data_IF_584233699062
#
_entry.id   IF_584233699062
#
_cell.length_a   1.000
_cell.length_b   1.000
_cell.length_c   1.000
_cell.angle_alpha   90.00
_cell.angle_beta   90.00
_cell.angle_gamma   90.00
#
_symmetry.space_group_name_H-M   'P 1'
#
loop_
_entity.id
_entity.type
_entity.pdbx_description
1 polymer ?
#
# COMPACT_ATOMS: atom_id res chain seq x y z
N UNK A 1 74.09 16.62 -36.22
CA UNK A 1 75.29 16.66 -35.40
C UNK A 1 75.49 16.63 -33.84
N UNK A 2 76.51 15.49 -33.26
CA UNK A 2 77.27 15.66 -31.95
C UNK A 2 76.45 15.63 -30.82
N UNK A 3 76.44 15.08 -29.70
CA UNK A 3 77.35 14.02 -29.16
C UNK A 3 76.37 13.17 -27.91
N UNK A 4 77.11 12.23 -28.47
CA UNK A 4 77.20 11.35 -26.78
C UNK A 4 78.12 11.67 -25.31
N UNK A 5 77.33 11.48 -24.00
CA UNK A 5 77.99 10.55 -23.19
C UNK A 5 77.07 11.41 -22.12
N UNK A 6 76.80 9.48 -21.47
CA UNK A 6 77.58 9.38 -20.27
C UNK A 6 77.08 9.77 -19.38
N UNK A 7 76.96 8.79 -18.40
CA UNK A 7 77.22 8.40 -17.11
C UNK A 7 76.09 7.73 -16.27
N UNK A 8 76.81 6.75 -15.53
CA UNK A 8 76.70 5.02 -14.68
C UNK A 8 75.41 4.98 -14.14
N UNK A 9 75.02 3.31 -13.68
CA UNK A 9 74.30 3.56 -12.77
C UNK A 9 74.38 4.10 -11.27
N UNK A 10 73.41 4.46 -11.16
CA UNK A 10 73.41 4.98 -9.30
C UNK A 10 72.54 3.82 -8.76
N UNK A 11 72.93 2.71 -7.57
CA UNK A 11 72.61 1.40 -7.05
C UNK A 11 71.62 2.48 -6.12
N UNK A 12 70.71 1.87 -5.97
CA UNK A 12 69.82 2.70 -4.44
C UNK A 12 69.34 1.33 -3.86
N UNK A 13 70.06 1.33 -2.38
CA UNK A 13 69.21 0.06 -1.82
C UNK A 13 67.77 0.05 -1.63
N UNK A 14 67.40 -1.30 -2.04
CA UNK A 14 65.93 -1.46 -1.95
C UNK A 14 65.60 -1.51 -0.81
N UNK A 15 65.25 -0.49 0.43
CA UNK A 15 64.18 -0.67 1.34
C UNK A 15 62.54 -2.05 1.42
N UNK A 16 62.91 -2.83 2.33
CA UNK A 16 61.51 -3.62 2.32
C UNK A 16 59.93 -3.06 2.61
N UNK A 17 59.28 -3.54 1.33
CA UNK A 17 57.44 -2.40 1.41
C UNK A 17 56.99 -3.38 2.38
N UNK A 18 56.71 -2.51 3.58
CA UNK A 18 56.15 -3.03 4.72
C UNK A 18 54.64 -3.29 4.42
N UNK A 19 53.88 -4.23 3.75
CA UNK A 19 52.35 -4.01 3.58
C UNK A 19 51.69 -4.21 4.55
N UNK A 20 51.52 -2.87 4.87
CA UNK A 20 50.35 -2.78 5.92
C UNK A 20 48.69 -3.38 5.25
N UNK A 21 48.58 -4.30 5.19
CA UNK A 21 47.15 -5.10 4.71
C UNK A 21 46.72 -4.76 6.05
N UNK A 22 45.74 -3.21 6.15
CA UNK A 22 44.38 -3.23 6.66
C UNK A 22 43.32 -3.42 6.69
N UNK A 23 43.05 -4.93 7.45
CA UNK A 23 41.23 -5.09 7.15
C UNK A 23 40.64 -4.05 6.60
N UNK A 24 40.10 -4.65 5.20
CA UNK A 24 39.18 -3.60 4.98
C UNK A 24 37.74 -4.43 5.85
N UNK A 25 37.35 -4.13 7.04
CA UNK A 25 35.73 -4.80 7.57
C UNK A 25 35.05 -4.39 6.52
N UNK A 26 34.55 -5.22 6.02
CA UNK A 26 33.52 -5.90 4.91
C UNK A 26 32.29 -5.47 5.93
N UNK A 27 31.58 -4.66 6.19
CA UNK A 27 30.67 -3.86 6.79
C UNK A 27 29.61 -4.76 5.91
N UNK A 28 29.53 -5.75 6.37
CA UNK A 28 27.84 -6.68 5.81
C UNK A 28 26.47 -6.32 6.72
N UNK A 29 26.23 -5.24 5.42
CA UNK A 29 24.81 -4.76 5.82
C UNK A 29 23.83 -6.46 6.03
N UNK A 30 23.76 -6.62 6.81
CA UNK A 30 22.88 -7.77 7.36
C UNK A 30 21.53 -7.02 6.80
N UNK A 31 20.81 -6.68 5.35
CA UNK A 31 19.59 -7.15 5.14
C UNK A 31 18.99 -7.59 6.04
N UNK A 32 18.20 -6.99 6.79
CA UNK A 32 17.28 -7.76 8.10
C UNK A 32 15.91 -8.17 6.91
N UNK A 33 15.53 -9.16 6.54
CA UNK A 33 14.54 -9.97 6.35
C UNK A 33 13.47 -9.35 6.97
N UNK A 34 12.62 -8.77 6.52
CA UNK A 34 11.32 -7.71 6.89
C UNK A 34 10.89 -9.29 6.95
N UNK A 35 10.17 -9.33 8.16
CA UNK A 35 9.13 -10.52 8.72
C UNK A 35 8.06 -10.15 8.10
N UNK A 36 7.37 -11.37 7.62
CA UNK A 36 6.15 -10.95 6.72
C UNK A 36 4.92 -10.62 8.04
N UNK A 37 3.99 -9.41 8.03
CA UNK A 37 2.72 -9.30 8.51
C UNK A 37 1.82 -9.49 8.83
N UNK A 38 1.85 -10.79 7.47
CA UNK A 38 0.52 -11.51 6.94
C UNK A 38 0.11 -12.61 8.30
N UNK A 39 -1.23 -12.33 8.65
CA UNK A 39 -2.21 -13.36 9.05
C UNK A 39 -3.13 -14.31 8.23
N UNK A 40 -1.95 -15.44 8.87
CA UNK A 40 -2.88 -16.78 7.62
C UNK A 40 -4.21 -16.74 7.87
N UNK A 41 -5.05 -16.57 8.79
CA UNK A 41 -6.02 -16.78 9.16
C UNK A 41 -7.20 -15.99 8.44
N UNK A 42 -6.83 -14.24 8.39
CA UNK A 42 -7.34 -13.80 7.75
C UNK A 42 -7.09 -13.89 6.25
N UNK A 43 -6.06 -14.26 5.93
CA UNK A 43 -6.05 -14.47 4.38
C UNK A 43 -6.87 -15.74 3.87
N UNK A 44 -7.07 -16.99 4.66
CA UNK A 44 -7.81 -17.81 4.15
C UNK A 44 -9.24 -17.79 4.37
N UNK A 45 -9.69 -16.06 4.92
CA UNK A 45 -10.95 -15.81 4.99
C UNK A 45 -11.39 -15.21 3.72
N UNK A 46 -10.47 -14.33 2.97
CA UNK A 46 -10.51 -13.47 1.67
C UNK A 46 -10.65 -14.67 0.71
N UNK A 47 -9.68 -15.62 1.02
CA UNK A 47 -9.54 -16.58 -0.26
C UNK A 47 -10.61 -17.26 0.04
N UNK A 48 -11.56 -17.47 0.80
CA UNK A 48 -12.88 -18.24 0.47
C UNK A 48 -13.70 -17.97 -0.19
N UNK A 49 -14.13 -16.37 -0.29
CA UNK A 49 -14.58 -14.96 -1.10
C UNK A 49 -14.09 -15.03 -2.22
N UNK A 50 -12.77 -14.96 -2.52
CA UNK A 50 -12.69 -14.67 -4.35
C UNK A 50 -13.30 -15.00 -5.30
N UNK A 51 -14.09 -15.90 -5.66
CA UNK A 51 -15.11 -15.95 -6.42
C UNK A 51 -16.27 -14.96 -6.66
N UNK A 52 -16.14 -14.54 -5.49
CA UNK A 52 -17.66 -13.45 -5.40
C UNK A 52 -16.84 -11.53 -5.43
N UNK A 53 -16.18 -11.64 -5.93
CA UNK A 53 -15.22 -9.94 -6.08
C UNK A 53 -16.18 -9.20 -6.82
N UNK A 54 -16.73 -9.38 -8.15
CA UNK A 54 -17.15 -8.96 -8.99
C UNK A 54 -19.10 -9.36 -8.80
N UNK A 55 -19.13 -9.80 -8.05
CA UNK A 55 -20.76 -9.93 -7.58
C UNK A 55 -21.37 -8.55 -7.16
N UNK A 56 -22.12 -7.71 -7.64
CA UNK A 56 -22.20 -6.31 -7.08
C UNK A 56 -23.66 -7.22 -5.52
N UNK A 57 -24.26 -7.98 -5.60
CA UNK A 57 -25.52 -8.39 -4.95
C UNK A 57 -24.54 -9.35 -3.73
N UNK A 58 -23.48 -10.14 -4.22
CA UNK A 58 -22.59 -11.07 -3.27
C UNK A 58 -22.42 -10.19 -2.03
N UNK A 59 -20.96 -10.93 -1.68
CA UNK A 59 -20.09 -10.54 -0.11
C UNK A 59 -19.65 -9.25 -0.14
N UNK A 60 -19.49 -8.56 -1.18
CA UNK A 60 -18.26 -7.78 -1.45
C UNK A 60 -19.40 -6.56 -1.74
N UNK A 61 -20.73 -6.87 -1.58
CA UNK A 61 -21.56 -5.38 -1.97
C UNK A 61 -21.60 -4.32 -1.35
N UNK A 62 -21.23 -4.28 -0.18
CA UNK A 62 -20.70 -3.39 0.90
C UNK A 62 -19.91 -2.89 0.16
N UNK A 63 -18.54 -2.87 0.00
CA UNK A 63 -17.52 -2.69 -0.86
C UNK A 63 -17.61 -1.73 -1.61
N UNK A 64 -18.85 -2.70 -2.89
CA UNK A 64 -19.42 -1.70 -4.15
C UNK A 64 -20.06 -0.48 -4.16
N UNK A 65 -20.59 -0.71 -3.18
CA UNK A 65 -21.57 0.43 -2.84
C UNK A 65 -20.78 1.41 -1.94
N UNK A 66 -19.79 1.34 -1.36
CA UNK A 66 -18.73 1.91 -1.04
C UNK A 66 -17.91 2.86 -1.57
N UNK A 67 -17.79 1.75 -2.85
CA UNK A 67 -15.97 2.29 -3.79
C UNK A 67 -15.80 3.80 -4.55
N UNK A 68 -17.16 4.41 -5.30
CA UNK A 68 -17.39 5.68 -5.40
C UNK A 68 -17.04 6.75 -4.91
N UNK A 69 -17.15 6.60 -3.37
CA UNK A 69 -16.58 7.26 -2.12
C UNK A 69 -15.22 6.94 -1.97
N UNK A 70 -14.71 6.14 -1.88
CA UNK A 70 -13.13 5.56 -1.86
C UNK A 70 -12.44 6.76 -2.80
N UNK A 71 -12.65 6.39 -4.43
CA UNK A 71 -12.62 7.04 -5.39
C UNK A 71 -12.14 8.32 -5.36
N UNK A 72 -13.78 8.83 -5.16
CA UNK A 72 -13.52 10.29 -5.12
C UNK A 72 -12.12 10.93 -3.96
N UNK A 73 -12.29 10.31 -3.14
CA UNK A 73 -11.05 10.51 -2.24
C UNK A 73 -9.57 10.06 -2.76
N UNK A 74 -9.45 9.18 -3.10
CA UNK A 74 -8.13 8.58 -3.68
C UNK A 74 -7.78 9.75 -4.86
N UNK A 75 -8.63 9.53 -5.79
CA UNK A 75 -8.42 10.43 -6.67
C UNK A 75 -8.26 12.31 -6.56
N UNK A 76 -9.23 12.31 -5.66
CA UNK A 76 -8.72 14.19 -5.16
C UNK A 76 -7.64 14.18 -4.38
N UNK A 77 -6.86 13.13 -3.76
CA UNK A 77 -5.83 13.13 -2.76
C UNK A 77 -4.69 13.33 -3.84
N UNK A 78 -4.67 12.14 -4.89
CA UNK A 78 -3.52 12.00 -5.88
C UNK A 78 -3.59 13.48 -7.09
N UNK A 79 -4.52 13.66 -7.03
CA UNK A 79 -4.90 15.09 -8.12
C UNK A 79 -4.05 16.31 -7.31
N UNK A 80 -4.27 16.54 -5.96
CA UNK A 80 -3.43 17.34 -5.59
C UNK A 80 -2.15 17.41 -5.50
N UNK A 81 -2.08 16.09 -4.50
CA UNK A 81 -0.46 16.18 -4.70
C UNK A 81 0.31 16.06 -5.91
N UNK A 82 0.23 15.75 -7.21
CA UNK A 82 0.57 15.55 -8.31
C UNK A 82 0.68 16.24 -9.29
N UNK A 83 -0.53 17.66 -9.04
CA UNK A 83 -1.50 18.65 -9.87
C UNK A 83 -1.63 18.36 -11.26
N UNK A 84 -2.87 17.50 -10.76
CA UNK A 84 -3.36 16.44 -11.61
C UNK A 84 -5.12 17.47 -12.30
N UNK A 85 -4.97 17.50 -13.28
CA UNK A 85 -6.69 17.84 -13.62
C UNK A 85 -7.60 16.71 -13.90
N UNK A 86 -8.53 16.36 -12.79
CA UNK A 86 -9.19 15.06 -12.87
C UNK A 86 -10.02 14.94 -14.52
N UNK A 87 -10.33 16.40 -15.00
CA UNK A 87 -11.38 16.82 -16.22
C UNK A 87 -10.38 15.80 -17.59
N UNK A 88 -9.25 15.90 -17.17
CA UNK A 88 -8.46 15.23 -18.96
C UNK A 88 -8.75 13.68 -18.81
N UNK A 89 -9.00 13.03 -19.74
CA UNK A 89 -8.21 11.72 -20.01
C UNK A 89 -6.95 11.24 -19.77
N UNK A 90 -6.34 10.50 -19.07
CA UNK A 90 -5.09 9.67 -18.57
C UNK A 90 -4.81 10.78 -17.79
N UNK A 91 -5.07 11.26 -16.60
CA UNK A 91 -4.24 12.24 -16.13
C UNK A 91 -3.96 11.64 -14.92
N UNK A 92 -3.63 10.40 -15.12
CA UNK A 92 -2.45 9.70 -13.84
C UNK A 92 -1.46 9.23 -15.13
N UNK A 93 -1.50 9.22 -16.10
CA UNK A 93 -0.57 8.99 -17.50
C UNK A 93 1.08 9.37 -16.09
N UNK A 94 1.90 8.80 -16.36
CA UNK A 94 3.28 8.45 -15.63
C UNK A 94 3.25 8.41 -13.83
N UNK A 95 2.48 8.25 -13.44
CA UNK A 95 2.29 7.64 -12.02
C UNK A 95 2.13 6.05 -12.14
N UNK A 96 3.34 5.64 -11.14
CA UNK A 96 3.25 4.58 -10.85
C UNK A 96 2.08 4.15 -9.81
N UNK A 97 1.60 3.20 -9.06
CA UNK A 97 0.48 2.99 -8.09
C UNK A 97 0.80 1.66 -7.78
N UNK A 98 0.82 1.35 -6.36
CA UNK A 98 0.96 0.34 -5.94
C UNK A 98 -0.21 -0.03 -4.76
N UNK A 99 -1.31 -0.85 -5.17
CA UNK A 99 -2.25 -1.57 -4.64
C UNK A 99 -1.97 -2.42 -4.00
N UNK A 100 -2.04 -2.94 -2.40
CA UNK A 100 -1.91 -3.28 -1.44
C UNK A 100 -3.11 -4.14 -1.12
N UNK A 101 -3.02 -5.30 -0.99
CA UNK A 101 -4.41 -5.71 -0.75
C UNK A 101 -5.48 -5.66 -1.56
N UNK A 102 -5.43 -5.64 -2.86
CA UNK A 102 -6.23 -5.50 -4.35
C UNK A 102 -7.50 -6.10 -4.57
N UNK A 103 -7.45 -7.38 -3.35
CA UNK A 103 -8.51 -8.12 -3.70
C UNK A 103 -8.81 -8.74 -5.05
N UNK A 104 -10.37 -8.30 -5.50
CA UNK A 104 -10.40 -8.54 -7.17
C UNK A 104 -10.07 -7.14 -7.98
N UNK A 105 -9.57 -6.24 -7.54
CA UNK A 105 -8.84 -5.57 -8.36
C UNK A 105 -10.16 -3.99 -8.69
N UNK A 106 -11.07 -3.88 -7.54
CA UNK A 106 -12.06 -3.43 -7.59
C UNK A 106 -11.54 -1.02 -7.44
N UNK A 107 -10.30 -1.15 -6.77
CA UNK A 107 -9.35 0.17 -7.10
C UNK A 107 -8.42 0.19 -8.07
N UNK A 108 -8.07 -0.95 -8.19
CA UNK A 108 -7.23 -0.84 -9.71
C UNK A 108 -7.52 -0.47 -10.91
N UNK A 109 -8.57 -1.35 -10.94
CA UNK A 109 -9.20 -1.16 -12.44
C UNK A 109 -9.54 0.19 -12.88
N UNK A 110 -10.00 1.30 -11.46
CA UNK A 110 -10.40 2.61 -12.04
C UNK A 110 -8.98 3.33 -12.07
N UNK A 111 -7.90 3.55 -11.00
CA UNK A 111 -6.86 3.92 -11.51
C UNK A 111 -5.91 3.73 -12.67
N UNK A 112 -5.99 2.02 -13.03
CA UNK A 112 -5.36 2.09 -14.52
C UNK A 112 -6.57 2.69 -15.90
N UNK A 113 -7.75 3.21 -15.76
CA UNK A 113 -8.52 3.58 -16.60
C UNK A 113 -7.93 5.38 -16.76
N UNK A 114 -7.42 5.96 -15.38
CA UNK A 114 -7.01 7.07 -15.46
C UNK A 114 -5.58 7.42 -15.86
N UNK A 115 -4.85 6.00 -16.34
CA UNK A 115 -3.71 6.11 -17.01
C UNK A 115 -2.79 5.67 -16.55
N UNK A 116 -2.79 5.75 -14.83
CA UNK A 116 -1.54 5.00 -14.02
C UNK A 116 -1.00 3.39 -14.62
N UNK A 117 0.59 3.49 -14.08
CA UNK A 117 0.61 2.30 -14.23
C UNK A 117 0.47 1.23 -12.40
N UNK A 118 -0.07 0.70 -12.85
CA UNK A 118 -0.91 0.07 -11.56
C UNK A 118 0.05 -1.36 -10.98
N UNK A 119 0.45 -1.87 -10.49
CA UNK A 119 0.65 -2.82 -9.93
C UNK A 119 -0.37 -3.31 -8.89
N UNK A 120 -1.29 -4.48 -8.85
CA UNK A 120 -2.14 -4.94 -7.76
C UNK A 120 -1.58 -6.11 -7.22
N UNK A 121 -1.27 -5.60 -5.69
CA UNK A 121 -0.72 -6.79 -4.80
C UNK A 121 -1.32 -7.88 -3.88
N UNK A 122 -1.71 -8.89 -3.56
CA UNK A 122 -2.36 -9.54 -2.30
C UNK A 122 -1.63 -10.28 -1.75
N UNK A 123 -1.82 -11.24 -0.88
CA UNK A 123 -1.32 -12.28 0.27
C UNK A 123 -2.11 -13.36 -0.15
N UNK A 124 -3.68 -13.35 -0.56
CA UNK A 124 -4.35 -14.16 -0.75
C UNK A 124 -3.88 -14.57 -2.01
N UNK A 125 -3.97 -15.44 -2.33
CA UNK A 125 -3.11 -16.00 -4.04
C UNK A 125 -4.36 -16.34 -5.00
N UNK A 126 -5.70 -16.53 -4.25
CA UNK A 126 -7.03 -16.82 -5.05
C UNK A 126 -7.74 -15.38 -5.75
N UNK A 127 -7.35 -14.45 -5.11
CA UNK A 127 -7.84 -13.26 -5.26
C UNK A 127 -7.40 -12.63 -7.06
N UNK A 128 -5.73 -12.81 -6.89
CA UNK A 128 -4.99 -12.79 -8.34
C UNK A 128 -5.54 -12.56 -9.42
N UNK A 129 -5.36 -14.57 -9.49
CA UNK A 129 -6.56 -14.70 -10.99
C UNK A 129 -7.77 -14.18 -11.30
N UNK A 130 -8.84 -13.49 -10.41
CA UNK A 130 -9.96 -13.53 -10.42
C UNK A 130 -9.77 -12.27 -10.74
N UNK A 131 -8.77 -10.86 -10.43
CA UNK A 131 -8.68 -10.02 -10.65
C UNK A 131 -7.95 -9.43 -12.12
N UNK A 132 -7.17 -10.48 -12.23
CA UNK A 132 -6.67 -10.56 -13.49
C UNK A 132 -7.63 -11.07 -14.41
N UNK A 133 -8.21 -11.67 -14.78
CA UNK A 133 -9.23 -12.09 -15.28
C UNK A 133 -10.13 -11.35 -15.82
N UNK A 134 -10.43 -10.58 -14.64
CA UNK A 134 -11.12 -9.12 -14.42
C UNK A 134 -11.10 -8.48 -15.93
N UNK A 135 -9.71 -7.56 -15.09
CA UNK A 135 -9.18 -6.96 -16.03
C UNK A 135 -9.10 -6.99 -17.28
N UNK A 136 -8.55 -8.28 -17.31
CA UNK A 136 -8.15 -8.83 -19.01
C UNK A 136 -9.62 -8.51 -19.50
N UNK A 137 -10.85 -9.50 -19.40
CA UNK A 137 -11.84 -8.50 -19.90
C UNK A 137 -12.69 -7.18 -20.54
N UNK A 138 -11.90 -6.29 -19.63
CA UNK A 138 -11.83 -5.05 -19.34
C UNK A 138 -10.91 -4.48 -20.09
N UNK A 139 -10.50 -5.30 -20.88
CA UNK A 139 -9.55 -4.56 -22.08
C UNK A 139 -8.14 -3.73 -21.02
N UNK A 140 -8.18 -4.46 -19.98
CA UNK A 140 -6.80 -3.31 -18.96
C UNK A 140 -5.93 -4.21 -18.44
N UNK A 141 -4.48 -3.81 -18.54
CA UNK A 141 -3.38 -4.57 -18.82
C UNK A 141 -2.60 -3.82 -17.48
N UNK A 142 -3.14 -4.40 -16.15
CA UNK A 142 -2.34 -4.43 -14.61
C UNK A 142 -1.59 -5.41 -14.26
N UNK A 143 -0.57 -5.43 -13.29
CA UNK A 143 0.35 -6.41 -12.93
C UNK A 143 -0.18 -6.73 -11.76
N UNK A 144 -1.06 -8.06 -11.31
CA UNK A 144 -1.23 -8.64 -10.14
C UNK A 144 -0.52 -9.48 -9.93
N UNK A 145 -0.11 -9.61 -8.61
CA UNK A 145 1.00 -10.33 -7.92
C UNK A 145 0.71 -10.83 -6.91
N UNK A 146 0.70 -12.15 -6.09
CA UNK A 146 0.91 -12.80 -5.00
C UNK A 146 2.07 -12.59 -4.33
N UNK A 147 2.09 -11.53 -3.41
CA UNK A 147 3.09 -11.48 -2.82
C UNK A 147 2.87 -10.21 -1.67
N UNK A 148 3.67 -9.91 -0.62
CA UNK A 148 3.03 -8.90 0.10
C UNK A 148 4.14 -7.67 0.19
N UNK A 149 3.70 -6.60 1.25
CA UNK A 149 4.58 -5.33 1.02
C UNK A 149 6.22 -5.43 1.47
N UNK A 150 6.65 -6.34 2.37
CA UNK A 150 7.96 -6.89 2.95
C UNK A 150 8.51 -7.32 1.96
N UNK A 151 7.86 -8.29 0.81
CA UNK A 151 8.55 -8.91 -0.35
C UNK A 151 9.18 -7.75 -1.34
N UNK A 152 8.15 -7.09 -1.41
CA UNK A 152 8.61 -6.06 -2.59
C UNK A 152 8.90 -5.06 -2.39
N UNK A 153 9.65 -4.48 -1.01
CA UNK A 153 10.60 -3.88 -0.21
C UNK A 153 11.84 -4.58 -0.78
N UNK A 154 12.10 -5.57 -0.20
CA UNK A 154 12.89 -6.25 -0.75
C UNK A 154 13.42 -6.58 -2.08
N UNK A 155 12.75 -6.57 -2.88
CA UNK A 155 12.52 -6.86 -4.45
C UNK A 155 12.83 -5.33 -4.71
N UNK A 156 13.14 -4.34 -3.94
CA UNK A 156 13.77 -2.61 -3.86
C UNK A 156 12.31 -1.61 -4.69
N UNK A 157 11.42 -2.46 -5.24
CA UNK A 157 10.14 -1.72 -5.65
C UNK A 157 10.05 -0.62 -4.93
N UNK A 158 9.59 0.59 -5.58
CA UNK A 158 9.03 2.19 -5.80
C UNK A 158 8.46 2.61 -6.40
N UNK A 159 7.20 3.49 -5.51
CA UNK A 159 5.99 3.99 -6.27
C UNK A 159 5.73 5.42 -5.84
N UNK A 160 5.10 5.90 -6.75
CA UNK A 160 4.55 7.09 -6.80
C UNK A 160 3.48 7.30 -5.43
N UNK A 161 2.75 6.60 -5.75
CA UNK A 161 1.61 6.39 -4.31
C UNK A 161 1.15 5.19 -4.01
N UNK A 162 1.38 4.72 -2.61
CA UNK A 162 0.62 3.32 -2.00
C UNK A 162 -0.82 3.37 -1.76
N UNK A 163 -1.68 2.38 -1.99
CA UNK A 163 -2.98 2.43 -1.51
C UNK A 163 -3.15 1.10 -1.04
N UNK A 164 -3.35 1.35 0.24
CA UNK A 164 -4.14 0.25 1.24
C UNK A 164 -5.48 0.62 1.88
N UNK A 165 -6.63 -0.08 1.26
CA UNK A 165 -7.98 0.04 1.98
C UNK A 165 -7.94 -0.96 2.60
N UNK A 166 -8.55 -0.72 3.55
CA UNK A 166 -9.12 -1.81 4.33
C UNK A 166 -8.18 -2.93 5.08
N UNK A 167 -6.69 -2.50 5.02
CA UNK A 167 -5.84 -3.98 4.91
C UNK A 167 -5.10 -4.16 6.55
N UNK A 168 -5.34 -2.50 7.04
CA UNK A 168 -4.06 -2.51 8.06
C UNK A 168 -4.81 -3.38 9.20
N UNK A 169 -6.31 -3.30 9.67
CA UNK A 169 -6.60 -4.04 10.39
C UNK A 169 -6.53 -5.57 10.49
N UNK A 170 -5.90 -6.02 9.25
CA UNK A 170 -6.18 -7.67 8.88
C UNK A 170 -4.39 -8.00 9.52
N UNK A 171 -3.25 -7.42 9.19
CA UNK A 171 -2.02 -7.74 9.70
C UNK A 171 -1.35 -7.84 11.12
N UNK A 172 -0.76 -8.89 11.91
CA UNK A 172 -0.15 -9.02 12.46
C UNK A 172 0.68 -7.71 13.33
N UNK A 173 1.02 -6.91 12.17
CA UNK A 173 2.54 -5.57 13.46
C UNK A 173 1.62 -4.33 12.24
N UNK A 174 0.90 -4.23 12.94
CA UNK A 174 0.30 -2.57 12.14
C UNK A 174 1.46 -1.66 11.75
N UNK A 175 2.44 -1.37 12.73
CA UNK A 175 3.85 -0.40 12.75
C UNK A 175 5.07 -0.75 11.91
N UNK A 176 5.07 -2.39 11.48
CA UNK A 176 6.32 -2.81 10.91
C UNK A 176 5.40 -2.74 9.47
N UNK A 177 4.05 -3.18 9.43
CA UNK A 177 3.27 -3.67 7.98
C UNK A 177 3.41 -1.84 7.75
N UNK A 178 2.98 -0.51 7.98
CA UNK A 178 3.09 1.04 7.30
C UNK A 178 4.82 1.44 7.32
N UNK A 179 5.87 0.12 7.91
CA UNK A 179 7.19 1.06 7.93
C UNK A 179 7.92 0.43 6.30
N UNK A 180 7.07 -0.82 6.27
CA UNK A 180 7.29 -1.60 4.53
C UNK A 180 6.50 -0.39 3.62
N UNK A 181 5.14 -0.39 3.92
CA UNK A 181 5.02 1.21 3.00
C UNK A 181 5.24 1.95 2.56
N UNK A 182 5.87 2.70 3.63
CA UNK A 182 6.73 3.57 3.48
C UNK A 182 7.73 3.39 2.60
N UNK A 183 8.44 2.16 3.14
CA UNK A 183 9.99 2.16 2.41
C UNK A 183 9.39 2.04 0.59
N UNK A 184 7.94 1.30 0.01
CA UNK A 184 7.73 1.38 -0.89
C UNK A 184 7.73 2.52 -1.91
N UNK A 185 7.38 3.53 -0.85
CA UNK A 185 7.11 5.24 -1.41
C UNK A 185 8.38 5.77 -2.43
N UNK A 186 8.83 6.43 -3.16
CA UNK A 186 9.00 7.35 -3.49
C UNK A 186 9.69 8.68 -2.09
N UNK A 187 10.60 9.67 -2.47
CA UNK A 187 10.11 10.94 -1.36
C UNK A 187 9.62 11.63 -1.95
N UNK A 188 8.97 12.25 -1.46
CA UNK A 188 7.59 12.83 -1.50
C UNK A 188 6.62 11.67 -1.84
N UNK A 189 6.13 10.43 -2.08
CA UNK A 189 5.23 9.73 -2.50
C UNK A 189 3.84 9.78 -1.29
N UNK A 190 2.68 9.71 -2.21
CA UNK A 190 1.63 9.67 -1.31
C UNK A 190 0.92 8.15 -0.84
N UNK A 191 0.56 7.97 0.40
CA UNK A 191 0.22 6.58 0.96
C UNK A 191 -1.31 7.02 1.50
N UNK A 192 -2.35 6.62 1.08
CA UNK A 192 -3.69 6.49 1.73
C UNK A 192 -4.31 5.39 2.11
N UNK A 193 -4.41 5.21 3.04
CA UNK A 193 -4.76 4.11 3.81
C UNK A 193 -6.00 4.11 4.55
N UNK A 194 -7.26 3.08 4.40
CA UNK A 194 -8.08 3.46 4.75
C UNK A 194 -8.72 1.98 6.47
N UNK A 195 -9.33 2.03 7.16
CA UNK A 195 -9.64 1.17 7.76
C UNK A 195 -11.10 1.79 8.98
N UNK A 196 -11.01 0.57 9.77
CA UNK A 196 -12.40 0.79 10.68
C UNK A 196 -12.39 1.38 11.98
N UNK A 197 -13.00 2.53 12.50
CA UNK A 197 -12.88 3.23 13.85
C UNK A 197 -13.08 2.00 15.28
N UNK A 198 -12.09 2.33 16.41
CA UNK A 198 -12.41 0.90 17.38
C UNK A 198 -13.29 2.19 18.64
N UNK A 199 -14.68 1.36 18.20
CA UNK A 199 -15.94 2.73 19.14
C UNK A 199 -17.12 1.81 19.06
N UNK A 200 -18.01 1.83 20.26
CA UNK A 200 -19.46 1.44 20.09
C UNK A 200 -20.12 1.23 18.91
N UNK A 201 -20.04 2.56 18.37
CA UNK A 201 -20.65 2.95 17.04
C UNK A 201 -20.34 2.22 15.59
N UNK A 202 -19.00 1.73 15.83
CA UNK A 202 -18.17 1.30 14.90
C UNK A 202 -18.70 -0.72 14.94
N UNK A 203 -18.80 -0.79 16.46
CA UNK A 203 -18.76 -1.87 16.74
C UNK A 203 -20.90 -2.25 15.93
N UNK A 204 -21.45 -1.76 16.42
CA UNK A 204 -22.53 -1.78 16.02
C UNK A 204 -23.35 -2.00 14.27
N UNK A 205 -22.03 -0.44 13.96
CA UNK A 205 -22.80 -0.60 12.29
C UNK A 205 -21.74 -2.18 11.33
N UNK A 206 -20.81 -1.65 12.05
CA UNK A 206 -19.96 -2.98 11.27
C UNK A 206 -19.63 -4.67 11.64
N UNK A 207 -20.17 -5.07 12.79
CA UNK A 207 -20.36 -6.24 13.42
C UNK A 207 -21.91 -6.55 13.36
N UNK A 208 -22.82 -5.63 14.34
CA UNK A 208 -24.02 -6.24 14.61
C UNK A 208 -24.56 -6.15 12.91
N UNK A 209 -24.50 -4.12 12.72
CA UNK A 209 -25.55 -4.44 11.30
C UNK A 209 -24.95 -5.22 10.03
N UNK A 210 -23.67 -5.02 9.63
CA UNK A 210 -22.58 -6.08 8.37
C UNK A 210 -22.88 -7.36 8.39
N UNK A 211 -22.69 -8.06 9.42
CA UNK A 211 -22.67 -9.03 10.13
C UNK A 211 -23.65 -9.97 10.16
N UNK A 212 -24.90 -9.73 11.24
CA UNK A 212 -25.67 -9.79 11.41
C UNK A 212 -27.16 -9.71 11.57
N UNK A 213 -27.00 -8.75 11.10
CA UNK A 213 -28.21 -8.36 10.77
C UNK A 213 -29.17 -8.01 8.65
N UNK A 214 -27.63 -7.09 8.11
CA UNK A 214 -28.25 -7.21 6.77
C UNK A 214 -27.42 -8.84 6.21
N UNK A 215 -26.41 -9.30 7.14
CA UNK A 215 -25.65 -10.66 6.49
C UNK A 215 -25.24 -10.50 5.01
N UNK A 216 -24.66 -9.00 4.91
CA UNK A 216 -23.52 -8.86 3.86
C UNK A 216 -21.92 -9.18 3.73
N UNK A 217 -21.39 -9.39 5.04
CA UNK A 217 -20.56 -10.43 5.57
C UNK A 217 -20.42 -11.27 6.51
N UNK A 218 -19.67 -12.62 6.02
CA UNK A 218 -19.60 -13.68 6.72
C UNK A 218 -19.24 -13.13 8.51
N UNK A 219 -19.93 -13.84 9.58
CA UNK A 219 -19.74 -13.67 11.24
C UNK A 219 -18.31 -13.79 11.20
N UNK A 220 -17.71 -13.07 11.92
CA UNK A 220 -16.54 -13.09 12.13
C UNK A 220 -15.27 -12.86 11.38
N UNK A 221 -15.69 -11.87 9.76
CA UNK A 221 -14.86 -10.89 9.35
C UNK A 221 -14.53 -10.34 9.83
N UNK A 222 -15.16 -9.19 10.68
CA UNK A 222 -14.25 -8.19 11.42
C UNK A 222 -14.01 -8.61 13.30
N UNK A 223 -12.71 -8.31 13.58
CA UNK A 223 -12.58 -8.27 15.26
C UNK A 223 -12.46 -6.93 15.81
N UNK A 224 -12.86 -6.60 16.39
CA UNK A 224 -13.41 -5.45 17.15
C UNK A 224 -12.22 -4.90 17.92
N UNK A 225 -10.82 -5.66 18.52
CA UNK A 225 -10.09 -5.70 18.76
C UNK A 225 -8.64 -5.07 18.19
N UNK A 226 -9.08 -5.63 16.68
CA UNK A 226 -8.16 -4.84 15.38
C UNK A 226 -8.20 -3.92 15.27
N UNK A 227 -9.35 -2.99 15.15
CA UNK A 227 -9.81 -1.99 14.80
C UNK A 227 -9.04 -1.02 15.17
N UNK A 228 -8.49 0.10 14.38
CA UNK A 228 -7.69 0.97 14.97
C UNK A 228 -8.05 3.01 15.15
N UNK A 229 -8.09 3.50 15.93
CA UNK A 229 -8.27 4.72 16.25
C UNK A 229 -7.73 5.86 14.94
N UNK A 230 -8.47 6.68 14.91
CA UNK A 230 -7.79 7.66 13.78
C UNK A 230 -6.58 8.17 14.76
N UNK A 231 -6.43 8.48 15.87
CA UNK A 231 -5.17 9.06 16.70
C UNK A 231 -4.32 8.06 16.69
N UNK A 232 -4.79 6.86 16.58
CA UNK A 232 -3.36 5.66 16.85
C UNK A 232 -3.49 5.33 15.59
N UNK A 233 -3.49 5.72 14.34
CA UNK A 233 -3.37 5.27 13.10
C UNK A 233 -2.55 6.43 12.49
N UNK A 234 -2.73 7.75 12.75
CA UNK A 234 -1.81 8.92 12.95
C UNK A 234 -0.56 8.41 13.51
N UNK A 235 -0.46 8.33 14.99
CA UNK A 235 0.69 8.03 15.55
C UNK A 235 1.23 7.19 14.87
N UNK A 236 0.58 5.78 14.56
CA UNK A 236 1.91 4.77 13.70
C UNK A 236 2.53 5.07 12.55
N UNK A 237 1.62 6.46 11.61
CA UNK A 237 1.92 7.21 10.28
C UNK A 237 3.22 7.35 10.84
N UNK A 238 3.10 8.42 11.71
CA UNK A 238 4.34 8.92 11.83
C UNK A 238 5.20 8.38 12.61
N UNK A 239 5.08 7.29 13.54
CA UNK A 239 6.45 6.60 13.96
C UNK A 239 6.62 5.74 12.48
N UNK A 240 5.91 5.54 11.47
CA UNK A 240 6.53 4.59 10.12
C UNK A 240 7.37 5.69 9.36
N UNK A 241 7.92 6.92 9.85
CA UNK A 241 8.28 7.91 9.44
C UNK A 241 7.54 8.80 7.33
N UNK A 242 6.25 8.35 7.77
CA UNK A 242 5.34 9.38 7.26
C UNK A 242 4.86 10.26 7.64
N UNK A 243 4.01 11.74 6.89
CA UNK A 243 4.10 12.93 7.26
C UNK A 243 2.33 12.42 6.97
N UNK A 244 1.13 12.49 7.99
CA UNK A 244 0.07 12.25 7.76
C UNK A 244 -0.53 14.10 7.31
N UNK A 245 -1.03 13.99 6.55
CA UNK A 245 -1.35 15.16 5.59
C UNK A 245 -3.30 15.37 5.93
N UNK A 246 -3.67 13.83 5.89
CA UNK A 246 -5.75 14.48 5.67
C UNK A 246 -5.83 13.18 6.56
N UNK A 247 -7.73 13.03 6.58
CA UNK A 247 -8.18 12.48 7.25
C UNK A 247 -10.01 12.91 6.60
N UNK A 248 -10.39 11.92 6.22
CA UNK A 248 -11.86 11.83 6.05
C UNK A 248 -12.61 10.90 6.48
N UNK A 249 -14.09 11.06 7.03
CA UNK A 249 -14.69 9.77 7.48
C UNK A 249 -15.68 9.39 6.19
N UNK A 250 -16.15 8.34 6.19
CA UNK A 250 -16.92 7.39 5.09
C UNK A 250 -18.24 7.35 5.67
N UNK A 251 -19.31 8.26 5.64
CA UNK A 251 -20.42 7.97 6.21
C UNK A 251 -21.73 7.38 5.20
N UNK A 252 -22.04 6.68 5.51
CA UNK A 252 -23.18 5.94 5.08
C UNK A 252 -24.72 6.29 5.62
N UNK A 253 -25.42 7.19 4.67
CA UNK A 253 -26.73 7.75 4.86
C UNK A 253 -28.12 6.31 4.40
N UNK A 254 -28.61 6.37 5.49
CA UNK A 254 -29.84 5.16 5.19
C UNK A 254 -30.85 5.52 4.37
N UNK A 255 -30.91 6.39 4.45
CA UNK A 255 -32.53 7.06 3.64
C UNK A 255 -31.76 7.34 1.99
N UNK A 256 -30.75 7.11 1.48
CA UNK A 256 -29.90 7.49 0.12
C UNK A 256 -29.40 6.85 -0.09
N UNK A 257 -29.41 5.71 0.35
CA UNK A 257 -28.48 4.14 0.28
C UNK A 257 -26.98 4.72 0.02
N UNK A 258 -26.29 5.67 0.24
CA UNK A 258 -25.13 6.56 -0.51
C UNK A 258 -23.88 6.83 0.26
N UNK A 259 -23.44 7.01 0.25
CA UNK A 259 -21.72 6.89 1.05
C UNK A 259 -21.32 8.57 0.77
N UNK A 260 -20.80 9.27 2.19
CA UNK A 260 -20.12 10.24 1.69
C UNK A 260 -18.72 10.66 2.00
N UNK A 261 -18.38 11.60 1.83
CA UNK A 261 -16.72 11.85 2.28
C UNK A 261 -17.41 13.14 3.67
N UNK A 262 -16.64 12.81 5.05
CA UNK A 262 -16.96 13.98 6.21
C UNK A 262 -15.20 13.86 6.37
N UNK A 263 -15.10 15.76 7.11
CA UNK A 263 -14.24 15.87 7.64
C UNK A 263 -14.48 16.30 8.95
N UNK A 264 -15.92 15.60 9.59
CA UNK A 264 -15.84 15.85 11.23
C UNK A 264 -16.38 14.48 11.83
N UNK A 265 -17.02 13.18 10.59
CA UNK A 265 -17.35 12.19 11.06
C UNK A 265 -16.52 10.67 10.70
N UNK A 266 -15.75 10.67 11.73
CA UNK A 266 -14.78 9.62 11.50
C UNK A 266 -15.11 8.16 12.46
N UNK A 267 -16.52 8.37 12.90
CA UNK A 267 -16.78 7.21 13.94
C UNK A 267 -17.10 5.93 13.17
N UNK A 268 -17.13 5.86 12.06
CA UNK A 268 -16.78 4.31 11.89
C UNK A 268 -16.22 3.59 10.89
N UNK A 269 -16.08 3.87 9.43
CA UNK A 269 -15.18 3.94 8.65
C UNK A 269 -14.36 4.95 8.16
N UNK A 270 -12.79 5.05 8.35
CA UNK A 270 -12.11 6.55 7.47
C UNK A 270 -11.36 6.14 7.06
N UNK A 271 -10.88 7.11 6.18
CA UNK A 271 -9.64 7.43 5.39
C UNK A 271 -8.11 8.32 5.53
N UNK A 272 -7.42 8.02 5.39
CA UNK A 272 -6.08 9.11 6.05
C UNK A 272 -5.10 9.25 4.63
N UNK A 273 -4.37 10.49 4.63
CA UNK A 273 -3.72 10.40 3.21
C UNK A 273 -2.35 10.87 4.28
N UNK A 274 -1.07 10.36 3.65
CA UNK A 274 0.36 10.80 4.14
C UNK A 274 1.24 10.66 3.48
N UNK A 275 1.89 11.46 3.61
CA UNK A 275 3.57 12.34 2.64
C UNK A 275 4.58 11.13 2.77
N UNK A 276 5.80 10.64 2.55
CA UNK A 276 6.63 10.38 2.44
C UNK A 276 7.62 11.61 2.64
N UNK A 277 8.20 12.06 3.26
CA UNK A 277 9.21 13.21 3.28
C UNK A 277 10.93 12.92 2.65
#
# INVERSE_FOLDING_TARGET
DIALRAFGPCVCPLQPYINHKTPRKHMEIKMQAHQTTVDPLEVAKFEAMATEWWDPNGKFKPLHMLNPCRLDYITSQIAGEYDRDLSVPNTFKGLRILDIGCGGGLLSEPMARLGAEIIGVDAAERNIPVAAAHAAQSGLNIDYRHTTAEAMVTEGERFDVVINMEVVEHVADPLAYLTACQELLKPGGLHICSTINRNPKSFMFAIIGAEHVMRWLPKGTHEWNKFITPDELFDLLSKSGMEPVDRQGFVFNPLTWGWRLSDRDLSVNYVTASTKP
#
